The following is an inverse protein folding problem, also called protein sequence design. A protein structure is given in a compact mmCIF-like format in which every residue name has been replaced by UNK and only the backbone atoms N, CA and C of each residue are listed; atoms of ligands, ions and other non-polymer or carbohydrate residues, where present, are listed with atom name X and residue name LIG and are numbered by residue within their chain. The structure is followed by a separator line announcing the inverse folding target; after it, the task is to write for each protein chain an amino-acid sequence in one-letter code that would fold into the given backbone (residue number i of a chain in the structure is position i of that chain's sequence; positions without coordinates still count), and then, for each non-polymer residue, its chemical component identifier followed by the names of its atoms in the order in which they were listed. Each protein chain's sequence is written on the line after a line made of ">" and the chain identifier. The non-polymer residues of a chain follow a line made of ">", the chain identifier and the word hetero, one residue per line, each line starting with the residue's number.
data_IF_177082473853
#
_entry.id   IF_177082473853
#
_cell.length_a   1.000
_cell.length_b   1.000
_cell.length_c   1.000
_cell.angle_alpha   90.00
_cell.angle_beta   90.00
_cell.angle_gamma   90.00
#
_symmetry.space_group_name_H-M   'P 1'
#
loop_
_entity.id
_entity.type
_entity.pdbx_description
1 polymer ?
#
# COMPACT_ATOMS: atom_id res chain seq x y z
N UNK A 1 -7.51 -24.68 13.81
CA UNK A 1 -8.05 -23.09 13.80
C UNK A 1 -6.94 -22.72 12.54
N UNK A 2 -6.93 -22.67 11.54
CA UNK A 2 -6.72 -21.39 10.83
C UNK A 2 -5.49 -20.72 11.53
N UNK A 3 -4.53 -20.27 10.54
CA UNK A 3 -3.42 -19.17 11.04
C UNK A 3 -3.85 -17.80 10.00
N UNK A 4 -4.03 -16.80 10.63
CA UNK A 4 -3.76 -15.91 9.18
C UNK A 4 -2.63 -16.06 8.36
N UNK A 5 -3.11 -16.08 6.96
CA UNK A 5 -1.87 -15.78 5.97
C UNK A 5 -1.70 -14.16 5.88
N UNK A 6 -0.57 -14.07 5.95
CA UNK A 6 0.17 -12.76 5.78
C UNK A 6 1.14 -12.29 4.55
N UNK A 7 0.29 -11.10 4.13
CA UNK A 7 1.05 -10.84 2.77
C UNK A 7 1.76 -9.57 2.65
N UNK A 8 2.86 -9.26 2.18
CA UNK A 8 3.77 -7.90 1.94
C UNK A 8 3.31 -7.76 0.53
N UNK A 9 2.80 -6.56 0.31
CA UNK A 9 2.76 -5.86 -1.23
C UNK A 9 3.81 -4.96 -1.03
N UNK A 10 5.03 -4.32 -2.28
CA UNK A 10 5.51 -3.64 -2.19
C UNK A 10 5.26 -2.28 -3.26
N UNK A 11 4.78 -1.48 -3.29
CA UNK A 11 4.46 -0.86 -4.17
C UNK A 11 5.20 0.37 -4.86
N UNK A 12 5.63 0.55 -5.97
CA UNK A 12 6.79 1.32 -6.55
C UNK A 12 6.17 2.27 -7.42
N UNK A 13 5.11 1.80 -8.00
CA UNK A 13 4.90 2.72 -9.17
C UNK A 13 3.73 3.45 -8.28
N UNK A 14 3.64 5.31 -9.33
CA UNK A 14 2.60 5.94 -8.90
C UNK A 14 1.33 6.10 -10.01
N UNK A 15 1.15 7.52 -9.84
CA UNK A 15 -0.30 7.57 -11.05
C UNK A 15 -0.29 7.86 -12.41
N UNK A 16 1.35 7.42 -12.73
CA UNK A 16 1.25 7.21 -14.42
C UNK A 16 1.21 5.73 -14.67
N UNK A 17 1.44 5.09 -14.06
CA UNK A 17 1.54 3.73 -14.61
C UNK A 17 0.60 2.58 -14.35
N UNK A 18 -0.13 1.66 -14.63
CA UNK A 18 -1.75 1.27 -14.65
C UNK A 18 -1.14 -0.27 -13.82
N UNK A 19 0.48 -0.32 -13.66
CA UNK A 19 0.39 -1.13 -12.53
C UNK A 19 -0.12 -0.96 -11.53
N UNK A 20 -0.21 -0.22 -10.80
CA UNK A 20 -0.34 0.81 -9.79
C UNK A 20 -1.98 0.12 -9.42
N UNK A 21 -2.87 0.54 -10.69
CA UNK A 21 -4.49 -0.64 -10.22
C UNK A 21 -4.37 -2.32 -10.50
N UNK A 22 -3.25 -2.94 -10.94
CA UNK A 22 -2.86 -4.03 -10.69
C UNK A 22 -2.91 -4.42 -8.76
N UNK A 23 -1.71 -3.76 -8.20
CA UNK A 23 -1.32 -3.65 -7.21
C UNK A 23 -2.47 -3.38 -6.02
N UNK A 24 -2.94 -2.33 -6.36
CA UNK A 24 -4.24 -1.96 -5.28
C UNK A 24 -5.14 -3.10 -5.69
N UNK A 25 -5.42 -3.48 -6.68
CA UNK A 25 -6.29 -4.82 -6.50
C UNK A 25 -6.13 -5.81 -6.34
N UNK A 26 -4.93 -6.27 -6.12
CA UNK A 26 -4.33 -7.60 -5.39
C UNK A 26 -4.34 -7.43 -3.91
N UNK A 27 -4.18 -6.67 -3.73
CA UNK A 27 -4.24 -5.83 -2.03
C UNK A 27 -5.71 -5.89 -1.73
N UNK A 28 -6.47 -5.47 -2.47
CA UNK A 28 -8.20 -5.19 -1.94
C UNK A 28 -8.87 -6.90 -2.22
N UNK A 29 -8.29 -7.81 -2.98
CA UNK A 29 -8.43 -9.10 -2.72
C UNK A 29 -7.98 -10.19 -2.22
N UNK A 30 -6.46 -9.19 -1.69
CA UNK A 30 -6.37 -10.30 0.03
C UNK A 30 -6.49 -10.34 1.03
N UNK A 31 -7.11 -8.83 1.06
CA UNK A 31 -7.78 -8.48 2.35
C UNK A 31 -9.64 -8.83 2.43
N UNK A 32 -9.83 -9.06 1.09
CA UNK A 32 -11.03 -9.84 1.13
C UNK A 32 -10.98 -11.47 1.23
N UNK A 33 -9.84 -12.26 1.11
CA UNK A 33 -9.19 -13.38 1.38
C UNK A 33 -9.02 -13.58 2.71
N UNK A 34 -9.49 -12.73 3.72
CA UNK A 34 -8.62 -12.66 5.05
C UNK A 34 -6.86 -12.75 5.43
N UNK A 35 -6.40 -12.03 4.12
CA UNK A 35 -4.93 -12.09 4.87
C UNK A 35 -4.52 -10.99 5.64
N UNK A 36 -3.49 -10.87 6.28
CA UNK A 36 -2.67 -9.53 7.25
C UNK A 36 -2.11 -8.91 5.96
N UNK A 37 -2.73 -8.00 5.50
CA UNK A 37 -1.82 -7.04 4.17
C UNK A 37 -0.59 -6.18 5.21
N UNK A 38 0.52 -6.26 4.58
CA UNK A 38 1.25 -5.15 5.01
C UNK A 38 2.06 -4.53 3.81
N UNK A 39 1.47 -3.14 3.46
CA UNK A 39 1.78 -2.43 2.13
C UNK A 39 3.16 -1.68 2.50
N UNK A 40 3.98 -2.10 2.15
CA UNK A 40 5.64 -1.25 1.86
C UNK A 40 5.68 -0.19 0.64
N UNK A 41 5.26 1.17 0.49
CA UNK A 41 4.91 2.05 -0.24
C UNK A 41 6.23 2.68 -0.55
N UNK A 42 6.69 2.72 -1.81
CA UNK A 42 8.38 3.27 -2.02
C UNK A 42 8.56 3.84 -3.23
N UNK A 43 9.30 4.93 -3.56
CA UNK A 43 9.72 5.01 -4.98
C UNK A 43 8.13 6.30 -5.24
N UNK A 44 8.06 6.68 -6.35
CA UNK A 44 6.14 6.89 -6.56
C UNK A 44 5.03 6.06 -5.83
N UNK A 45 5.33 5.27 -4.96
CA UNK A 45 4.55 4.53 -4.71
C UNK A 45 4.27 5.15 -3.49
N UNK A 46 4.57 6.35 -2.62
CA UNK A 46 3.99 6.66 -1.60
C UNK A 46 3.27 7.88 -1.72
N UNK A 47 3.54 8.00 -2.89
CA UNK A 47 1.88 8.95 -3.38
C UNK A 47 0.34 8.86 -3.13
N UNK A 48 0.13 7.25 -2.99
CA UNK A 48 -0.77 6.87 -3.27
C UNK A 48 -2.04 7.05 -2.24
N UNK A 49 -1.16 7.02 -0.44
CA UNK A 49 -1.59 7.04 0.87
C UNK A 49 -1.47 8.84 1.26
N UNK A 50 -1.08 9.68 0.30
CA UNK A 50 -1.41 10.76 0.91
C UNK A 50 -2.69 11.08 0.75
N UNK A 51 -2.97 11.92 1.85
CA UNK A 51 -4.69 12.20 1.70
C UNK A 51 -5.34 13.11 0.65
N UNK A 52 -6.18 12.02 0.24
CA UNK A 52 -7.14 12.78 -1.40
C UNK A 52 -6.13 12.87 -2.48
N UNK A 53 -4.73 12.28 -2.52
CA UNK A 53 -4.14 12.08 -4.07
C UNK A 53 -4.92 11.05 -4.41
N UNK A 54 -5.22 10.00 -4.00
CA UNK A 54 -5.76 8.71 -5.08
C UNK A 54 -7.19 9.21 -5.27
N UNK A 55 -8.02 10.61 -4.94
CA UNK A 55 -9.14 10.53 -5.19
C UNK A 55 -9.96 10.20 -6.63
N UNK A 56 -9.46 10.91 -7.24
CA UNK A 56 -10.11 10.71 -8.73
C UNK A 56 -9.07 9.98 -9.80
N UNK A 57 -8.35 8.95 -9.12
CA UNK A 57 -7.24 8.14 -9.88
C UNK A 57 -8.35 6.88 -10.96
N UNK A 58 -8.00 6.85 -11.83
CA UNK A 58 -8.41 5.42 -12.52
C UNK A 58 -7.67 5.13 -13.53
N UNK A 59 -6.48 4.21 -13.54
CA UNK A 59 -6.11 3.93 -14.45
C UNK A 59 -6.15 2.72 -15.40
N UNK A 60 -6.93 1.88 -15.23
CA UNK A 60 -7.85 0.77 -15.73
C UNK A 60 -9.45 1.06 -15.61
N UNK A 61 -10.26 1.37 -16.93
CA UNK A 61 -11.99 1.75 -16.90
C UNK A 61 -12.51 0.55 -16.49
N UNK A 62 -12.00 -0.68 -16.29
CA UNK A 62 -12.26 -1.62 -16.11
C UNK A 62 -12.14 -2.26 -14.39
N UNK A 63 -11.45 -1.82 -13.57
CA UNK A 63 -11.34 -1.54 -12.23
C UNK A 63 -12.01 -0.45 -12.00
N UNK A 64 -12.56 -1.09 -10.20
CA UNK A 64 -12.70 -0.12 -9.53
C UNK A 64 -11.82 1.60 -9.32
N UNK A 65 -12.15 3.00 -9.51
CA UNK A 65 -11.59 3.53 -8.38
C UNK A 65 -10.13 3.33 -7.88
N UNK A 66 -8.78 4.02 -8.12
CA UNK A 66 -8.05 3.54 -7.29
C UNK A 66 -7.68 4.22 -6.37
N UNK A 67 -8.60 5.48 -5.58
CA UNK A 67 -9.35 5.97 -4.82
C UNK A 67 -10.20 4.83 -3.76
N UNK A 68 -11.23 4.73 -4.33
CA UNK A 68 -12.31 3.82 -3.35
C UNK A 68 -11.09 2.29 -3.49
N UNK A 69 -10.10 2.05 -3.93
CA UNK A 69 -9.35 0.47 -3.44
C UNK A 69 -8.29 0.99 -2.68
N UNK A 70 -7.38 2.03 -2.97
CA UNK A 70 -6.96 2.74 -1.32
C UNK A 70 -7.66 3.03 -0.19
N UNK A 71 -9.03 3.62 0.22
CA UNK A 71 -9.78 3.66 1.12
C UNK A 71 -10.18 2.40 1.56
N UNK A 72 -9.98 1.37 0.95
CA UNK A 72 -10.74 0.09 1.43
C UNK A 72 -9.63 -0.41 2.01
N UNK A 73 -8.17 -0.36 1.50
CA UNK A 73 -7.05 -1.04 2.25
C UNK A 73 -6.21 0.08 3.37
N UNK A 74 -7.08 1.41 3.81
CA UNK A 74 -6.84 1.92 4.67
C UNK A 74 -7.63 1.66 6.03
N UNK A 75 -9.01 1.31 5.50
CA UNK A 75 -9.86 1.55 6.28
C UNK A 75 -10.00 -0.14 6.67
N UNK A 76 -9.74 -0.84 6.61
CA UNK A 76 -9.28 -2.53 6.72
C UNK A 76 -8.46 -2.69 7.81
N UNK A 77 -7.30 -1.74 8.66
CA UNK A 77 -6.56 -1.47 9.25
C UNK A 77 -5.28 -2.64 8.99
N UNK A 78 -5.01 -2.67 7.97
CA UNK A 78 -3.72 -2.71 6.93
C UNK A 78 -2.25 -2.35 7.89
N UNK A 79 -1.20 -3.01 7.84
CA UNK A 79 -0.32 -2.11 8.03
C UNK A 79 0.75 -1.87 6.76
N UNK A 80 0.11 0.13 6.95
CA UNK A 80 1.03 0.62 5.73
C UNK A 80 2.47 1.36 6.13
N UNK A 81 3.27 1.00 5.48
CA UNK A 81 4.27 1.81 5.83
C UNK A 81 5.07 2.54 4.76
N UNK A 82 5.42 3.71 4.54
CA UNK A 82 6.37 5.03 3.60
C UNK A 82 7.88 4.66 3.84
N UNK A 83 8.30 4.42 2.68
CA UNK A 83 9.76 4.85 2.82
C UNK A 83 10.14 5.72 3.12
N UNK A 84 10.79 5.90 3.94
CA UNK A 84 11.00 7.56 5.11
C UNK A 84 12.13 8.19 3.86
N UNK A 85 13.10 7.46 3.43
CA UNK A 85 13.72 8.90 2.24
C UNK A 85 12.93 8.65 0.65
N UNK A 86 12.27 8.16 0.81
CA UNK A 86 11.04 8.56 -0.20
C UNK A 86 9.95 9.52 0.14
N UNK A 87 9.62 9.83 1.44
CA UNK A 87 8.75 10.48 1.81
C UNK A 87 9.33 11.80 1.88
N UNK A 88 10.90 11.82 2.10
CA UNK A 88 11.57 13.16 2.64
C UNK A 88 12.22 13.77 1.47
N UNK A 89 12.77 13.35 0.39
CA UNK A 89 12.72 13.81 -0.90
C UNK A 89 11.84 14.40 -1.71
N UNK A 90 10.75 14.08 -1.04
CA UNK A 90 9.34 14.82 -2.00
C UNK A 90 8.94 15.53 -0.60
N UNK A 91 9.18 16.07 0.41
CA UNK A 91 8.88 16.81 1.42
C UNK A 91 7.20 16.25 1.95
N UNK A 92 7.62 15.33 2.11
CA UNK A 92 6.02 14.70 2.60
C UNK A 92 6.59 14.36 4.11
N UNK A 93 5.37 14.77 5.00
CA UNK A 93 5.73 14.89 6.37
C UNK A 93 4.07 13.53 7.27
N UNK A 94 4.46 13.16 8.07
CA UNK A 94 3.43 12.12 8.10
C UNK A 94 1.91 12.86 8.87
N UNK A 95 2.23 14.05 8.33
CA UNK A 95 0.33 14.67 8.42
C UNK A 95 -0.53 14.59 7.22
N UNK A 96 0.85 14.46 6.04
CA UNK A 96 0.46 14.02 4.82
C UNK A 96 -0.22 13.07 4.49
N UNK A 97 -0.44 12.36 5.26
CA UNK A 97 -0.77 10.69 4.84
C UNK A 97 -2.04 10.23 5.69
N UNK A 98 -2.87 9.57 5.03
CA UNK A 98 -3.79 9.00 5.88
C UNK A 98 -3.55 8.50 7.59
N UNK A 99 -4.31 8.53 8.24
CA UNK A 99 -4.16 7.95 9.88
C UNK A 99 -4.08 6.42 9.90
N UNK A 100 -3.20 6.24 10.15
CA UNK A 100 -2.39 4.76 10.50
C UNK A 100 -1.44 4.76 9.44
N UNK A 101 -0.82 5.58 8.35
CA UNK A 101 0.25 5.34 7.66
C UNK A 101 1.50 5.28 8.25
N UNK A 102 2.44 4.60 8.52
CA UNK A 102 3.64 4.93 9.34
C UNK A 102 4.98 5.48 8.36
N UNK A 103 5.66 6.12 8.81
CA UNK A 103 6.68 6.32 7.75
C UNK A 103 7.63 5.40 8.87
N UNK A 104 8.20 4.43 7.63
CA UNK A 104 8.87 3.32 8.55
C UNK A 104 9.87 2.52 7.29
N UNK A 105 10.85 2.49 7.82
CA UNK A 105 11.97 1.69 6.69
C UNK A 105 11.77 -0.03 6.41
N UNK A 106 12.32 -0.54 5.60
CA UNK A 106 12.41 -1.59 5.10
C UNK A 106 12.65 -2.91 6.29
N UNK A 107 13.19 -2.57 7.26
CA UNK A 107 13.43 -3.12 8.44
C UNK A 107 11.99 -3.81 9.07
N UNK A 108 11.08 -2.46 9.15
CA UNK A 108 9.18 -2.86 9.51
C UNK A 108 8.65 -3.93 8.83
N UNK A 109 8.79 -3.16 7.51
CA UNK A 109 8.49 -4.90 6.25
C UNK A 109 9.51 -6.12 6.42
N UNK A 110 10.51 -6.25 6.65
CA UNK A 110 11.32 -7.15 6.61
C UNK A 110 10.98 -8.26 7.74
N UNK A 111 10.67 -7.26 9.15
CA UNK A 111 10.11 -7.78 10.03
C UNK A 111 8.56 -9.03 9.93
N UNK A 112 8.09 -8.50 8.75
CA UNK A 112 6.69 -9.27 8.71
C UNK A 112 7.19 -10.65 7.64
N UNK A 113 8.09 -10.25 6.44
CA UNK A 113 8.99 -11.13 5.74
C UNK A 113 9.05 -12.22 6.93
N UNK A 114 9.95 -12.00 7.75
CA UNK A 114 10.65 -12.88 8.37
C UNK A 114 9.50 -14.01 9.19
N UNK A 115 8.43 -13.21 9.42
CA UNK A 115 7.24 -14.11 9.82
C UNK A 115 6.40 -15.06 9.15
N UNK A 116 7.42 -15.06 8.37
CA UNK A 116 6.87 -16.28 6.74
C UNK A 116 6.01 -15.55 5.61
N UNK A 117 4.88 -14.21 5.75
CA UNK A 117 4.53 -13.76 4.83
C UNK A 117 4.91 -14.00 3.31
N UNK A 118 3.92 -14.19 2.87
CA UNK A 118 4.45 -14.38 0.84
C UNK A 118 4.26 -12.45 0.61
N UNK A 119 5.19 -12.53 -0.57
CA UNK A 119 5.63 -10.97 -0.92
C UNK A 119 5.23 -11.10 -2.63
N UNK A 120 4.90 -9.69 -2.89
CA UNK A 120 4.91 -9.22 -4.26
C UNK A 120 5.33 -8.05 -4.39
N UNK A 121 5.82 -7.66 -5.51
CA UNK A 121 5.92 -5.82 -5.93
C UNK A 121 5.42 -5.62 -7.25
N UNK A 122 5.44 -4.65 -7.56
CA UNK A 122 4.86 -3.36 -8.52
C UNK A 122 5.74 -2.63 -8.71
#
# INVERSE_FOLDING_TARGET
>A
MSESKKMVIVITNGFDNERSSVAWSIANGAIGMNFEVTLFLVSNGVDWVRKGAAAHSRLNPYDPSIGDMVDTVVSSGANIYVCPPCAKMRGYQADDFFNGVEIAGSAAMLDVVAEGASTLSF
#
